data_IF_213180210033
#
_entry.id   IF_213180210033
#
_cell.length_a   1.000
_cell.length_b   1.000
_cell.length_c   1.000
_cell.angle_alpha   90.00
_cell.angle_beta   90.00
_cell.angle_gamma   90.00
#
_symmetry.space_group_name_H-M   'P 1'
#
loop_
_entity.id
_entity.type
_entity.pdbx_description
1 polymer ?
#
# COMPACT_ATOMS: atom_id res chain seq x y z
N UNK A 1 -10.74 -16.50 11.13
CA UNK A 1 -10.11 -15.62 11.72
C UNK A 1 -10.03 -14.31 11.47
N UNK A 2 -11.22 -14.32 12.02
CA UNK A 2 -11.34 -13.18 11.95
C UNK A 2 -11.12 -12.24 12.48
N UNK A 3 -10.62 -11.64 12.41
CA UNK A 3 -10.58 -11.96 11.67
C UNK A 3 -9.51 -10.36 11.84
N UNK A 4 -8.40 -10.09 11.31
CA UNK A 4 -8.00 -8.92 11.59
C UNK A 4 -8.61 -7.54 10.49
N UNK A 5 -9.41 -8.62 9.43
CA UNK A 5 -10.27 -8.18 8.50
C UNK A 5 -11.55 -7.49 9.14
N UNK A 6 -11.67 -7.82 9.92
CA UNK A 6 -12.97 -7.01 10.89
C UNK A 6 -12.69 -5.97 11.80
N UNK A 7 -12.04 -6.66 12.00
CA UNK A 7 -11.08 -5.32 13.49
C UNK A 7 -10.21 -4.02 12.62
N UNK A 8 -9.83 -4.50 11.20
CA UNK A 8 -9.52 -3.62 10.73
C UNK A 8 -10.16 -2.55 10.02
N UNK A 9 -11.54 -2.89 9.81
CA UNK A 9 -12.80 -2.26 9.07
C UNK A 9 -13.87 -1.70 10.45
N UNK A 10 -13.59 -1.66 11.35
CA UNK A 10 -13.77 -1.35 12.94
C UNK A 10 -13.16 -0.10 12.67
N UNK A 11 -11.85 0.32 12.69
CA UNK A 11 -10.71 0.97 12.84
C UNK A 11 -11.69 2.34 11.85
N UNK A 12 -11.44 3.23 12.98
CA UNK A 12 -11.89 4.61 12.04
C UNK A 12 -11.40 5.33 11.54
N UNK A 13 -11.00 4.55 10.23
CA UNK A 13 -9.97 5.84 9.23
C UNK A 13 -10.39 6.93 8.89
N UNK A 14 -11.52 7.12 8.90
CA UNK A 14 -11.91 8.08 8.11
C UNK A 14 -11.72 9.72 8.43
N UNK A 15 -11.75 9.61 10.31
CA UNK A 15 -10.77 10.48 11.09
C UNK A 15 -9.41 10.77 10.63
N UNK A 16 -9.06 10.29 10.11
CA UNK A 16 -7.40 10.49 9.19
C UNK A 16 -7.46 10.58 7.84
N UNK A 17 -8.33 10.47 7.36
CA UNK A 17 -8.17 10.75 6.31
C UNK A 17 -9.13 12.15 5.48
N UNK A 18 -8.70 12.77 5.04
CA UNK A 18 -9.12 13.89 5.18
C UNK A 18 -9.30 13.71 3.72
N UNK A 19 -9.01 13.12 3.28
CA UNK A 19 -9.50 13.62 1.77
C UNK A 19 -8.29 13.11 0.95
N UNK A 20 -8.24 12.93 -0.12
CA UNK A 20 -7.65 13.34 -0.65
C UNK A 20 -6.38 13.03 -1.27
N UNK A 21 -5.44 13.23 -1.24
CA UNK A 21 -4.52 12.90 -1.45
C UNK A 21 -3.34 12.19 -0.39
N UNK A 22 -3.08 12.81 0.44
CA UNK A 22 -2.60 13.20 1.61
C UNK A 22 -2.84 12.20 2.19
N UNK A 23 -4.07 11.37 2.19
CA UNK A 23 -4.72 10.71 2.82
C UNK A 23 -4.49 9.25 2.82
N UNK A 24 -3.35 8.85 1.79
CA UNK A 24 -2.42 7.49 1.61
C UNK A 24 -1.70 7.68 2.77
N UNK A 25 -0.78 8.19 2.96
CA UNK A 25 0.38 7.93 3.68
C UNK A 25 -0.20 8.12 5.29
N UNK A 26 -1.37 8.56 5.61
CA UNK A 26 -1.60 9.14 6.81
C UNK A 26 -2.51 7.72 7.27
N UNK A 27 -3.10 7.11 6.07
CA UNK A 27 -4.03 5.97 6.47
C UNK A 27 -2.51 5.00 6.64
N UNK A 28 -1.85 5.03 5.82
CA UNK A 28 -0.91 3.59 5.71
C UNK A 28 -0.64 3.87 7.18
N UNK A 29 0.10 5.02 7.58
CA UNK A 29 1.24 4.55 9.04
C UNK A 29 0.29 4.41 10.03
N UNK A 30 -1.42 5.11 10.01
CA UNK A 30 -1.87 5.20 11.09
C UNK A 30 -2.96 3.50 11.13
N UNK A 31 -2.67 2.75 9.83
CA UNK A 31 -3.62 1.17 9.92
C UNK A 31 -2.34 0.67 10.70
N UNK A 32 -1.15 0.97 9.96
CA UNK A 32 -0.02 -0.19 10.14
C UNK A 32 0.26 -0.14 11.68
N UNK A 33 0.18 1.23 12.65
CA UNK A 33 0.34 1.27 14.08
C UNK A 33 -1.08 0.95 14.84
N UNK A 34 -2.16 0.63 14.36
CA UNK A 34 -2.99 -0.05 14.64
C UNK A 34 -3.42 -1.50 14.25
N UNK A 35 -2.52 -2.31 13.65
CA UNK A 35 -2.05 -3.52 13.38
C UNK A 35 -1.17 -3.86 14.10
N UNK A 36 -0.15 -3.20 14.74
CA UNK A 36 1.49 -3.71 15.56
C UNK A 36 0.32 -3.70 16.82
N UNK A 37 -0.74 -3.19 17.10
CA UNK A 37 -0.96 -3.53 18.44
C UNK A 37 -1.64 -4.42 18.51
N UNK A 38 -2.66 -4.60 18.02
CA UNK A 38 -2.92 -6.14 17.76
C UNK A 38 -2.16 -7.31 17.21
N UNK A 39 -1.73 -7.31 16.28
CA UNK A 39 -0.73 -8.17 15.81
C UNK A 39 0.94 -7.97 15.98
N UNK A 40 1.13 -7.86 17.04
CA UNK A 40 3.07 -7.39 16.98
C UNK A 40 3.81 -8.07 16.15
N UNK A 41 3.78 -8.97 15.41
CA UNK A 41 4.29 -10.06 14.72
C UNK A 41 3.75 -9.81 13.14
N UNK A 42 3.45 -9.19 13.28
CA UNK A 42 2.57 -8.37 11.43
C UNK A 42 3.99 -7.64 10.86
N UNK A 43 3.98 -8.68 9.74
CA UNK A 43 5.47 -7.66 8.38
C UNK A 43 4.57 -7.62 7.76
N UNK A 44 5.14 -6.11 7.07
CA UNK A 44 4.89 -6.04 5.41
C UNK A 44 6.12 -6.18 4.57
N UNK A 45 6.07 -6.83 2.93
CA UNK A 45 6.69 -6.79 2.38
C UNK A 45 6.53 -5.86 1.14
N UNK A 46 7.89 -4.65 0.35
CA UNK A 46 7.68 -4.38 -0.79
C UNK A 46 8.26 -4.70 -1.53
N UNK A 47 8.10 -5.39 -2.68
CA UNK A 47 8.75 -6.60 -3.34
C UNK A 47 9.50 -5.62 -4.72
N UNK A 48 10.85 -6.04 -4.56
CA UNK A 48 11.55 -5.47 -5.80
C UNK A 48 11.86 -5.85 -7.22
N UNK A 49 12.27 -5.43 -8.14
CA UNK A 49 12.22 -6.22 -9.14
C UNK A 49 13.97 -6.56 -9.03
N UNK A 50 14.16 -7.03 -10.47
CA UNK A 50 15.44 -7.63 -10.54
C UNK A 50 16.83 -6.84 -10.14
N UNK A 51 16.07 -5.56 -10.47
CA UNK A 51 17.71 -4.56 -10.50
C UNK A 51 17.47 -4.07 -9.07
N UNK A 52 16.74 -4.25 -7.84
CA UNK A 52 16.43 -4.12 -6.78
C UNK A 52 15.53 -2.50 -6.57
N UNK A 53 14.54 -2.46 -7.40
CA UNK A 53 13.95 -1.18 -7.17
C UNK A 53 12.82 -1.30 -6.84
N UNK A 54 12.10 -0.86 -6.51
CA UNK A 54 11.12 -0.93 -5.56
C UNK A 54 9.66 -0.58 -6.45
N UNK A 55 9.87 -0.78 -8.10
CA UNK A 55 8.43 -0.57 -8.85
C UNK A 55 9.01 -1.94 -9.95
N UNK A 56 8.11 -1.83 -10.48
CA UNK A 56 8.22 -2.73 -11.84
C UNK A 56 7.72 -1.91 -12.78
N UNK A 57 7.59 -2.39 -13.63
CA UNK A 57 7.45 -1.46 -15.58
C UNK A 57 7.73 -2.70 -16.72
N UNK A 58 6.62 -2.39 -17.41
CA UNK A 58 7.00 -2.93 -18.73
C UNK A 58 7.61 -2.36 -20.13
N UNK A 59 7.91 -1.25 -19.54
CA UNK A 59 8.25 -0.22 -20.38
C UNK A 59 7.25 0.92 -20.93
N UNK A 60 6.27 0.58 -20.40
CA UNK A 60 5.20 1.76 -20.58
C UNK A 60 4.41 2.15 -19.60
N UNK A 61 4.45 1.28 -18.70
CA UNK A 61 3.57 1.78 -17.56
C UNK A 61 4.42 1.05 -16.58
N UNK A 62 4.08 1.57 -14.77
CA UNK A 62 4.46 0.85 -13.87
C UNK A 62 3.90 0.46 -12.86
N UNK A 63 4.19 -0.67 -12.40
CA UNK A 63 3.16 -0.86 -10.97
C UNK A 63 4.05 -1.44 -9.79
N UNK A 64 3.52 -1.49 -8.17
CA UNK A 64 4.03 -2.51 -6.94
C UNK A 64 3.77 -3.28 -6.84
N UNK A 65 4.18 -3.93 -6.02
CA UNK A 65 3.67 -5.19 -5.50
C UNK A 65 3.92 -4.85 -4.24
N UNK A 66 2.88 -5.18 -3.20
CA UNK A 66 3.26 -5.18 -1.91
C UNK A 66 2.65 -6.45 -0.93
N UNK A 67 3.47 -6.86 0.01
CA UNK A 67 2.56 -8.11 0.72
C UNK A 67 2.56 -7.77 2.48
N UNK A 68 1.16 -7.73 3.07
CA UNK A 68 1.37 -7.29 4.31
C UNK A 68 1.05 -8.92 4.97
N UNK A 69 1.84 -9.44 6.12
CA UNK A 69 1.66 -10.55 6.76
C UNK A 69 1.07 -10.68 8.07
N UNK A 70 0.08 -10.92 8.11
CA UNK A 70 -0.59 -11.15 9.50
C UNK A 70 -1.50 -12.69 9.95
N UNK A 71 -0.50 -13.18 11.10
CA UNK A 71 -1.07 -14.41 12.05
C UNK A 71 -0.42 -15.43 10.99
N UNK A 72 0.66 -15.12 10.19
CA UNK A 72 1.16 -16.20 8.97
C UNK A 72 0.75 -16.23 7.50
N UNK A 73 -0.17 -15.06 7.46
CA UNK A 73 -0.80 -15.24 6.31
C UNK A 73 -0.75 -13.85 5.26
N UNK A 74 -0.22 -14.20 4.28
CA UNK A 74 -0.02 -12.81 3.45
C UNK A 74 -0.49 -12.44 2.68
N UNK A 75 -1.08 -11.31 2.46
CA UNK A 75 -1.66 -10.61 1.47
C UNK A 75 -1.35 -9.70 0.54
N UNK A 76 -1.30 -10.16 -0.58
CA UNK A 76 -0.04 -9.45 -1.93
C UNK A 76 -1.33 -8.85 -2.35
N UNK A 77 -0.38 -7.38 -2.88
CA UNK A 77 -1.62 -6.13 -3.57
C UNK A 77 -0.58 -5.69 -4.78
N UNK A 78 -1.54 -5.66 -5.52
CA UNK A 78 -0.58 -4.91 -6.55
C UNK A 78 -1.42 -3.20 -6.87
N UNK A 79 -0.80 -2.43 -7.36
CA UNK A 79 -1.45 -1.31 -8.03
C UNK A 79 -0.89 -0.77 -8.50
N UNK A 80 -1.01 -0.16 -9.90
CA UNK A 80 -0.49 0.53 -10.54
C UNK A 80 -0.33 1.96 -10.35
N UNK A 81 1.30 2.79 -11.01
CA UNK A 81 1.66 4.00 -10.78
C UNK A 81 0.46 4.90 -11.51
N UNK A 82 -0.22 5.50 -10.18
CA UNK A 82 -0.85 6.87 -11.38
C UNK A 82 -0.99 7.88 -10.87
N UNK A 83 -1.67 9.25 -11.81
CA UNK A 83 -2.06 10.16 -11.46
C UNK A 83 -2.96 10.33 -10.40
N UNK A 84 -3.29 11.70 -10.00
CA UNK A 84 -3.91 11.93 -9.51
C UNK A 84 -5.50 11.73 -10.10
N UNK A 85 -5.66 11.42 -10.81
CA UNK A 85 -7.04 11.39 -11.89
C UNK A 85 -7.37 9.66 -12.15
N UNK A 86 -6.40 8.84 -11.19
CA UNK A 86 -6.10 7.63 -11.58
C UNK A 86 -6.19 6.95 -12.75
N UNK A 87 -5.38 7.80 -13.27
CA UNK A 87 -4.46 6.94 -14.72
C UNK A 87 -2.96 6.86 -14.78
N UNK A 88 -2.71 5.59 -15.27
CA UNK A 88 -1.30 5.05 -15.17
C UNK A 88 -0.28 6.13 -15.88
N UNK A 89 0.67 6.31 -15.17
CA UNK A 89 1.49 7.05 -15.56
C UNK A 89 2.78 6.71 -17.02
N UNK A 90 2.89 7.29 -17.54
CA UNK A 90 3.91 6.86 -18.57
C UNK A 90 4.80 6.74 -17.97
N UNK A 91 5.94 5.24 -18.43
CA UNK A 91 7.05 5.16 -17.48
C UNK A 91 7.89 6.06 -17.75
N UNK A 92 8.63 6.75 -18.42
CA UNK A 92 9.04 7.66 -18.83
C UNK A 92 8.64 9.11 -17.79
N UNK A 93 7.70 9.04 -17.20
CA UNK A 93 7.27 10.07 -16.54
C UNK A 93 7.12 9.85 -15.32
N UNK A 94 7.44 8.52 -14.79
CA UNK A 94 7.10 8.21 -13.08
C UNK A 94 8.20 8.89 -12.24
N UNK A 95 8.00 9.50 -11.11
CA UNK A 95 9.19 9.67 -10.32
C UNK A 95 8.75 9.04 -9.29
N UNK A 96 10.11 9.15 -8.31
CA UNK A 96 9.63 8.49 -7.13
C UNK A 96 8.70 8.64 -5.96
N UNK A 97 8.50 10.26 -5.98
CA UNK A 97 7.14 10.16 -5.33
C UNK A 97 5.72 9.78 -5.78
N UNK A 98 5.83 9.47 -7.28
CA UNK A 98 4.54 8.60 -7.83
C UNK A 98 4.49 7.30 -7.09
N UNK A 99 5.97 6.50 -7.33
CA UNK A 99 6.07 4.96 -6.85
C UNK A 99 5.70 5.25 -5.23
N UNK A 100 6.57 5.90 -4.80
CA UNK A 100 6.06 5.95 -2.96
C UNK A 100 5.00 6.19 -2.92
N UNK A 101 3.80 6.76 -3.40
CA UNK A 101 2.56 6.75 -3.25
C UNK A 101 1.68 5.95 -3.27
N UNK A 102 2.49 5.31 -4.32
CA UNK A 102 1.47 3.61 -5.16
C UNK A 102 1.79 2.98 -4.22
N UNK A 103 3.01 2.78 -3.47
CA UNK A 103 3.27 1.93 -2.47
C UNK A 103 2.52 1.72 -0.92
N UNK A 104 2.52 3.14 -1.01
CA UNK A 104 1.65 3.47 0.50
C UNK A 104 0.25 2.89 0.06
N UNK A 105 -0.36 3.31 -0.83
CA UNK A 105 -1.68 2.93 -1.45
C UNK A 105 -2.02 1.70 -1.76
N UNK A 106 -0.94 0.83 -1.89
CA UNK A 106 -1.27 -0.93 -2.41
C UNK A 106 -1.20 -1.22 -0.65
N UNK A 107 -0.27 -1.00 -0.16
CA UNK A 107 -0.14 -1.51 1.56
C UNK A 107 -1.25 -1.34 2.18
N UNK A 108 -1.68 0.04 1.88
CA UNK A 108 -3.09 -0.16 2.96
C UNK A 108 -4.58 -0.82 2.12
N UNK A 109 -4.37 -0.92 0.88
CA UNK A 109 -5.05 -1.90 0.09
C UNK A 109 -5.01 -3.41 0.51
N UNK A 110 -4.01 -4.14 0.78
CA UNK A 110 -3.29 -5.04 1.39
C UNK A 110 -3.93 -5.47 2.63
N UNK A 111 -4.50 -4.28 3.49
CA UNK A 111 -4.73 -4.55 4.83
C UNK A 111 -6.21 -4.58 4.62
N UNK A 112 -7.00 -4.12 3.54
CA UNK A 112 -8.16 -4.51 3.79
C UNK A 112 -8.67 -5.80 2.66
#
# INVERSE_FOLDING_TARGET
MDNYFSVLNGINVNDKTEKKNGLTYLSWAWAWGEVKKLFPDATYTIYENDRGWNYHTDGKTCWVKTGVTVNGIEHIEYLPVMDFKNRSIPADSVTSFDVNKAIQRSLTKALA
#
